data_IF_675899228961
#
_entry.id   IF_675899228961
#
_cell.length_a   1.000
_cell.length_b   1.000
_cell.length_c   1.000
_cell.angle_alpha   90.00
_cell.angle_beta   90.00
_cell.angle_gamma   90.00
#
_symmetry.space_group_name_H-M   'P 1'
#
loop_
_entity.id
_entity.type
_entity.pdbx_description
1 polymer ?
#
# COMPACT_ATOMS: atom_id res chain seq x y z
N UNK A 1 52.78 32.57 34.38
CA UNK A 1 52.04 31.55 35.08
C UNK A 1 50.78 31.07 34.32
N UNK A 2 50.63 30.24 33.74
CA UNK A 2 48.98 30.78 32.94
C UNK A 2 47.69 29.79 34.09
N UNK A 3 46.86 30.40 34.27
CA UNK A 3 45.39 29.59 34.95
C UNK A 3 44.49 29.77 33.46
N UNK A 4 44.66 28.94 32.98
CA UNK A 4 42.93 29.19 31.80
C UNK A 4 42.39 27.42 32.42
N UNK A 5 41.66 27.97 33.55
CA UNK A 5 40.73 26.43 33.90
C UNK A 5 39.33 26.64 33.12
N UNK A 6 39.30 26.99 31.92
CA UNK A 6 38.07 26.52 31.03
C UNK A 6 38.47 26.03 29.52
N UNK A 7 37.50 25.03 29.27
CA UNK A 7 37.76 24.25 28.27
C UNK A 7 37.23 22.75 28.24
N UNK A 8 37.03 21.62 29.29
CA UNK A 8 37.11 20.61 29.30
C UNK A 8 34.94 20.26 29.62
N UNK A 9 34.96 21.18 30.13
CA UNK A 9 33.27 20.91 30.17
C UNK A 9 32.29 21.62 29.09
N UNK A 10 32.87 22.56 28.06
CA UNK A 10 31.93 22.95 26.82
C UNK A 10 32.13 21.70 25.96
N UNK A 11 33.28 21.17 26.12
CA UNK A 11 33.28 19.85 24.85
C UNK A 11 32.65 18.93 25.24
N UNK A 12 32.20 18.42 26.43
CA UNK A 12 31.58 17.37 26.83
C UNK A 12 30.03 17.66 26.85
N UNK A 13 29.45 19.05 26.37
CA UNK A 13 28.24 19.44 26.33
C UNK A 13 27.98 19.25 24.98
N UNK A 14 28.82 19.78 24.29
CA UNK A 14 29.08 19.84 22.30
C UNK A 14 29.17 18.18 22.04
N UNK A 15 29.78 17.80 22.61
CA UNK A 15 29.53 15.74 22.13
C UNK A 15 28.15 15.36 22.63
N UNK A 16 27.95 15.94 23.58
CA UNK A 16 26.46 14.90 24.19
C UNK A 16 25.44 15.40 23.10
N UNK A 17 25.33 16.76 22.77
CA UNK A 17 24.52 17.39 21.85
C UNK A 17 24.64 16.86 20.35
N UNK A 18 25.77 16.55 19.87
CA UNK A 18 26.24 16.30 18.50
C UNK A 18 26.27 14.60 18.81
N UNK A 19 26.02 13.97 19.78
CA UNK A 19 25.76 12.57 19.67
C UNK A 19 24.36 11.83 19.52
N UNK A 20 23.17 12.85 20.26
CA UNK A 20 22.35 13.25 20.16
C UNK A 20 21.58 13.49 18.67
N UNK A 21 21.98 14.61 18.07
CA UNK A 21 21.62 15.02 17.11
C UNK A 21 21.87 14.14 15.65
N UNK A 22 23.05 13.40 15.94
CA UNK A 22 22.90 12.42 14.61
C UNK A 22 22.32 10.58 14.70
N UNK A 23 21.92 10.97 15.70
CA UNK A 23 20.62 9.63 16.10
C UNK A 23 19.21 10.03 15.43
N UNK A 24 19.14 11.43 15.43
CA UNK A 24 17.60 12.00 15.04
C UNK A 24 17.56 12.55 13.53
N UNK A 25 18.93 13.18 13.32
CA UNK A 25 19.15 13.42 11.72
C UNK A 25 18.55 12.63 10.59
N UNK A 26 18.82 11.06 10.72
CA UNK A 26 18.67 9.85 10.00
C UNK A 26 17.29 9.18 9.50
N UNK A 27 15.83 10.48 9.88
CA UNK A 27 14.33 10.43 9.28
C UNK A 27 15.07 11.62 8.12
N UNK A 28 15.89 11.98 6.92
CA UNK A 28 15.51 12.06 5.87
C UNK A 28 13.92 11.28 5.75
N UNK A 29 12.96 11.94 5.59
CA UNK A 29 12.11 11.48 4.98
C UNK A 29 12.22 10.90 3.12
N UNK A 30 13.27 9.66 3.25
CA UNK A 30 13.60 9.76 1.47
C UNK A 30 12.19 8.78 1.33
N UNK A 31 11.58 9.79 0.53
CA UNK A 31 10.09 9.67 0.14
C UNK A 31 10.45 9.04 -1.07
N UNK A 32 10.88 7.38 -0.87
CA UNK A 32 10.81 6.61 -2.01
C UNK A 32 9.64 6.34 -3.01
N UNK A 33 10.01 6.77 -4.04
CA UNK A 33 9.31 7.06 -5.18
C UNK A 33 8.86 5.60 -5.55
N UNK A 34 9.35 5.08 -5.86
CA UNK A 34 9.04 3.47 -6.21
C UNK A 34 8.21 2.58 -4.50
N UNK A 35 6.75 2.23 -4.95
CA UNK A 35 6.20 1.63 -4.02
C UNK A 35 6.78 0.23 -3.51
N UNK A 36 7.27 -0.56 -4.64
CA UNK A 36 8.03 -1.60 -4.37
C UNK A 36 9.21 -1.24 -3.53
N UNK A 37 9.78 -0.33 -3.34
CA UNK A 37 11.38 0.12 -2.71
C UNK A 37 10.57 0.51 -1.16
N UNK A 38 9.17 1.07 -1.37
CA UNK A 38 8.96 2.25 -0.12
C UNK A 38 8.46 0.48 0.83
N UNK A 39 7.58 -0.24 0.30
CA UNK A 39 7.51 -1.46 1.02
C UNK A 39 8.46 -2.27 1.22
N UNK A 40 9.76 -2.47 0.59
CA UNK A 40 10.66 -3.05 0.55
C UNK A 40 11.58 -2.37 2.44
N UNK A 41 11.62 -1.07 2.07
CA UNK A 41 12.05 -0.30 3.28
C UNK A 41 11.74 -0.81 4.35
N UNK A 42 10.07 -0.62 4.66
CA UNK A 42 9.42 -0.54 5.79
C UNK A 42 9.25 -2.36 6.14
N UNK A 43 9.71 -3.49 5.08
CA UNK A 43 9.37 -4.68 5.74
C UNK A 43 10.93 -4.98 5.93
N UNK A 44 12.00 -4.44 5.80
CA UNK A 44 13.31 -4.50 6.30
C UNK A 44 13.11 -3.88 7.60
N UNK A 45 12.70 -2.93 7.92
CA UNK A 45 12.79 -2.13 9.01
C UNK A 45 11.85 -2.66 10.19
N UNK A 46 10.86 -3.24 9.99
CA UNK A 46 9.90 -4.08 11.04
C UNK A 46 10.36 -5.43 11.03
N UNK A 47 10.50 -6.40 10.33
CA UNK A 47 11.12 -7.78 10.15
C UNK A 47 12.27 -7.91 9.97
N UNK A 48 13.57 -6.54 9.96
CA UNK A 48 14.91 -7.05 9.78
C UNK A 48 15.31 -8.02 8.45
N UNK A 49 14.76 -8.34 7.49
CA UNK A 49 14.95 -8.99 7.03
C UNK A 49 13.87 -8.50 5.09
N UNK A 50 14.85 -8.94 3.93
CA UNK A 50 14.59 -8.57 3.07
C UNK A 50 13.20 -9.43 2.35
N UNK A 51 12.42 -8.54 1.63
CA UNK A 51 11.70 -9.18 0.49
C UNK A 51 12.13 -8.99 -0.73
N UNK A 52 12.38 -10.36 -1.34
CA UNK A 52 12.21 -10.53 -2.70
C UNK A 52 11.35 -10.78 -3.85
N UNK A 53 10.23 -10.41 -3.52
CA UNK A 53 9.24 -9.93 -4.73
C UNK A 53 8.52 -8.73 -4.50
N UNK A 54 8.27 -8.02 -5.66
CA UNK A 54 6.67 -7.24 -5.62
C UNK A 54 5.34 -7.69 -5.94
N UNK A 55 5.06 -8.60 -5.76
CA UNK A 55 3.48 -9.67 -5.93
C UNK A 55 3.46 -9.21 -4.69
N UNK A 56 1.86 -8.67 -4.64
CA UNK A 56 0.53 -9.47 -4.10
C UNK A 56 0.81 -10.32 -2.60
N UNK A 57 1.49 -11.71 -2.98
CA UNK A 57 1.69 -12.53 -2.45
C UNK A 57 2.86 -11.71 -0.94
N UNK A 58 3.43 -11.02 -1.29
CA UNK A 58 4.77 -9.99 -0.14
C UNK A 58 4.10 -9.61 1.17
N UNK A 59 2.85 -8.68 1.20
CA UNK A 59 2.52 -8.72 2.20
C UNK A 59 2.07 -9.07 3.74
N UNK A 60 2.41 -10.61 3.54
CA UNK A 60 2.48 -11.38 4.96
C UNK A 60 0.85 -11.00 5.01
N UNK A 61 -0.11 -11.45 3.76
CA UNK A 61 -1.45 -11.78 4.16
C UNK A 61 -1.83 -12.84 4.07
N UNK A 62 -0.97 -13.90 4.37
CA UNK A 62 -1.31 -15.08 5.07
C UNK A 62 -0.92 -15.20 6.89
N UNK A 63 0.00 -13.77 7.52
CA UNK A 63 0.31 -14.12 8.45
C UNK A 63 -0.14 -13.30 9.17
N UNK A 64 -1.53 -12.99 9.99
CA UNK A 64 -1.91 -12.48 11.04
C UNK A 64 -1.51 -11.10 11.66
N UNK A 65 -0.17 -11.74 12.46
CA UNK A 65 0.47 -10.53 13.39
C UNK A 65 1.21 -10.04 11.87
N UNK A 66 1.28 -10.11 10.96
CA UNK A 66 2.08 -8.97 9.96
C UNK A 66 0.96 -8.20 10.04
N UNK A 67 -0.33 -8.77 9.01
CA UNK A 67 -1.46 -7.76 8.95
C UNK A 67 -2.05 -6.84 9.85
N UNK A 68 -2.19 -7.13 10.88
CA UNK A 68 -2.06 -6.37 12.26
C UNK A 68 -1.30 -5.49 12.12
N UNK A 69 -0.04 -5.33 12.79
CA UNK A 69 0.78 -4.33 12.53
C UNK A 69 0.74 -3.25 11.19
N UNK A 70 0.52 -4.48 9.90
CA UNK A 70 0.27 -3.19 9.01
C UNK A 70 -1.52 -2.26 8.97
N UNK A 71 -1.74 -2.82 9.32
CA UNK A 71 -3.13 -2.15 9.28
C UNK A 71 -3.21 -0.93 10.86
N UNK A 72 -1.84 -1.15 10.99
CA UNK A 72 -2.40 -0.08 12.65
C UNK A 72 -2.00 1.20 12.06
N UNK A 73 -1.92 1.67 10.97
CA UNK A 73 -1.81 3.01 10.69
C UNK A 73 -2.22 3.50 9.27
N UNK A 74 -3.14 2.47 8.62
CA UNK A 74 -3.76 2.73 7.19
C UNK A 74 -4.97 3.11 7.49
N UNK A 75 -5.55 4.21 7.00
CA UNK A 75 -6.76 4.29 6.49
C UNK A 75 -8.26 3.09 5.43
N UNK A 76 -7.08 2.93 4.51
CA UNK A 76 -7.45 1.95 3.92
C UNK A 76 -7.06 0.25 3.29
N UNK A 77 -7.60 -0.50 4.06
CA UNK A 77 -6.62 -2.13 3.76
C UNK A 77 -6.87 -2.93 2.43
N UNK A 78 -6.28 -2.99 1.39
CA UNK A 78 -7.16 -3.97 0.85
C UNK A 78 -7.52 -5.35 1.05
N UNK A 79 -8.75 -5.79 0.37
CA UNK A 79 -8.86 -7.43 1.07
C UNK A 79 -9.06 -8.48 0.06
N UNK A 80 -8.31 -9.36 0.33
CA UNK A 80 -8.91 -10.59 -0.51
C UNK A 80 -9.90 -11.11 -0.15
N UNK A 81 -11.00 -11.52 -1.43
CA UNK A 81 -11.96 -12.63 -0.72
C UNK A 81 -12.11 -13.85 -1.72
N UNK A 82 -12.37 -14.87 -0.99
CA UNK A 82 -12.64 -16.04 -2.02
C UNK A 82 -14.52 -15.87 -2.03
N UNK A 83 -14.49 -16.13 -3.64
CA UNK A 83 -16.52 -16.48 -3.81
C UNK A 83 -15.76 -17.45 -5.47
N UNK A 84 -15.96 -18.80 -4.28
CA UNK A 84 -16.06 -19.91 -5.24
C UNK A 84 -14.48 -20.27 -5.44
N UNK A 85 -14.52 -20.54 -6.99
CA UNK A 85 -13.12 -20.29 -7.06
C UNK A 85 -12.48 -19.11 -7.61
N UNK A 86 -13.09 -18.15 -7.33
CA UNK A 86 -12.64 -16.58 -7.69
C UNK A 86 -11.55 -16.15 -6.66
N UNK A 87 -10.54 -15.68 -6.84
CA UNK A 87 -9.77 -14.96 -5.76
C UNK A 87 -10.01 -12.96 -6.47
N UNK A 88 -10.54 -12.39 -4.85
CA UNK A 88 -11.04 -11.44 -5.40
C UNK A 88 -10.45 -10.11 -4.94
N UNK A 89 -9.62 -9.27 -5.46
CA UNK A 89 -9.15 -8.25 -4.50
C UNK A 89 -9.84 -6.98 -4.58
N UNK A 90 -10.02 -6.57 -3.41
CA UNK A 90 -10.89 -5.37 -2.93
C UNK A 90 -9.98 -4.35 -2.86
N UNK A 91 -9.48 -2.65 -3.36
CA UNK A 91 -8.72 -1.97 -2.43
C UNK A 91 -8.49 -0.36 -2.77
N UNK A 92 -10.14 -0.63 -2.83
CA UNK A 92 -10.61 0.83 -2.59
C UNK A 92 -12.41 0.77 -2.48
N UNK A 93 -12.93 0.43 -1.40
CA UNK A 93 -14.19 0.72 -0.61
C UNK A 93 -15.08 1.83 -0.15
N UNK A 94 -16.31 2.44 -1.11
CA UNK A 94 -16.98 3.25 -0.42
C UNK A 94 -18.28 3.05 -0.87
N UNK A 95 -19.01 3.64 0.37
CA UNK A 95 -20.39 3.48 0.54
C UNK A 95 -21.19 4.57 -0.45
N UNK A 96 -22.10 4.12 -0.38
CA UNK A 96 -23.47 4.90 -1.37
C UNK A 96 -25.16 4.30 -0.90
N UNK A 97 -25.56 5.46 -1.15
CA UNK A 97 -27.43 4.85 -0.96
C UNK A 97 -27.73 4.16 -2.23
N UNK A 98 -26.59 3.92 -2.75
CA UNK A 98 -27.44 3.19 -4.58
C UNK A 98 -27.44 1.77 -4.36
N UNK A 99 -28.69 1.06 -3.97
CA UNK A 99 -29.17 -0.01 -4.09
C UNK A 99 -28.68 -1.03 -5.22
N UNK A 100 -28.54 -0.35 -6.63
CA UNK A 100 -28.64 -1.24 -7.78
C UNK A 100 -27.09 -1.81 -8.19
N UNK A 101 -25.82 -0.97 -7.00
CA UNK A 101 -24.72 -1.08 -6.94
C UNK A 101 -24.82 -1.89 -5.25
N UNK A 102 -25.37 -2.51 -4.82
CA UNK A 102 -25.14 -3.16 -3.96
C UNK A 102 -24.49 -1.84 -2.47
N UNK A 103 -24.76 -0.55 -2.20
CA UNK A 103 -24.43 -0.03 -2.31
C UNK A 103 -22.56 0.85 -2.19
N UNK A 104 -22.59 0.26 -3.28
CA UNK A 104 -20.75 0.68 -3.50
C UNK A 104 -20.79 2.20 -3.87
N UNK A 105 -20.04 2.79 -3.81
CA UNK A 105 -20.10 4.25 -3.47
C UNK A 105 -19.01 4.55 -4.75
N UNK A 106 -18.88 5.92 -5.17
CA UNK A 106 -18.20 6.20 -5.68
C UNK A 106 -16.72 5.94 -5.26
N UNK A 107 -15.43 5.60 -6.11
CA UNK A 107 -14.04 5.44 -5.82
C UNK A 107 -14.22 3.49 -5.40
N UNK A 108 -15.40 2.74 -5.56
CA UNK A 108 -15.25 1.06 -5.54
C UNK A 108 -14.29 0.66 -6.38
N UNK A 109 -12.97 -0.05 -6.16
CA UNK A 109 -12.48 -0.49 -6.75
C UNK A 109 -11.81 -2.27 -6.81
N UNK A 110 -12.34 -3.10 -7.66
CA UNK A 110 -12.05 -4.33 -7.30
C UNK A 110 -11.16 -5.21 -8.60
N UNK A 111 -10.56 -5.99 -8.11
CA UNK A 111 -9.98 -7.33 -9.15
C UNK A 111 -10.29 -8.70 -9.13
N UNK A 112 -10.15 -9.40 -10.18
CA UNK A 112 -10.14 -10.51 -10.35
C UNK A 112 -9.23 -10.73 -11.46
N UNK A 113 -8.36 -12.31 -11.15
CA UNK A 113 -7.69 -12.87 -11.88
C UNK A 113 -8.64 -14.05 -13.10
N UNK A 114 -8.55 -14.16 -13.83
CA UNK A 114 -9.24 -14.99 -15.15
C UNK A 114 -8.47 -14.79 -16.43
N UNK A 115 -9.06 -16.13 -16.71
CA UNK A 115 -8.54 -16.70 -18.23
C UNK A 115 -9.45 -15.55 -19.38
N UNK A 116 -9.57 -15.15 -20.12
CA UNK A 116 -10.10 -15.06 -21.33
C UNK A 116 -9.73 -15.13 -22.61
N UNK A 117 -10.17 -15.48 -23.32
CA UNK A 117 -9.47 -16.08 -25.19
C UNK A 117 -8.01 -16.74 -24.66
N UNK A 118 -8.33 -18.06 -23.70
CA UNK A 118 -7.01 -18.61 -23.23
C UNK A 118 -6.00 -18.25 -22.56
N UNK A 119 -6.10 -16.90 -22.46
CA UNK A 119 -4.93 -16.55 -21.99
C UNK A 119 -5.28 -15.71 -20.00
N UNK A 120 -4.45 -15.83 -19.59
CA UNK A 120 -4.20 -14.78 -18.28
C UNK A 120 -4.58 -13.92 -18.27
N UNK A 121 -5.35 -12.80 -17.65
CA UNK A 121 -6.10 -11.51 -17.98
C UNK A 121 -6.31 -11.05 -16.38
N UNK A 122 -6.51 -9.91 -15.72
CA UNK A 122 -7.00 -9.10 -14.78
C UNK A 122 -8.30 -8.55 -15.36
N UNK A 123 -9.88 -8.91 -14.41
CA UNK A 123 -11.00 -7.67 -15.13
C UNK A 123 -10.56 -6.87 -13.80
N UNK A 124 -10.79 -5.59 -13.82
CA UNK A 124 -10.90 -4.75 -13.03
C UNK A 124 -12.52 -4.31 -13.38
N UNK A 125 -13.25 -3.92 -12.00
CA UNK A 125 -14.87 -3.21 -11.70
C UNK A 125 -14.16 -1.87 -11.01
N UNK A 126 -15.01 -1.09 -11.42
CA UNK A 126 -15.32 0.38 -10.95
C UNK A 126 -16.66 1.34 -10.64
N UNK A 127 -16.89 1.77 -9.67
CA UNK A 127 -17.69 2.62 -10.19
C UNK A 127 -17.05 4.62 -10.11
N UNK A 128 -17.38 5.08 -11.26
CA UNK A 128 -17.06 6.21 -11.53
C UNK A 128 -18.55 7.04 -11.97
N UNK A 129 -18.76 8.30 -11.21
CA UNK A 129 -19.86 9.39 -11.37
C UNK A 129 -20.84 8.09 -11.69
N UNK A 130 -21.30 6.94 -10.62
CA UNK A 130 -22.58 6.10 -10.81
C UNK A 130 -22.61 5.26 -11.94
N UNK A 131 -21.55 5.46 -12.96
CA UNK A 131 -21.25 4.42 -13.83
C UNK A 131 -20.53 3.23 -13.63
N UNK A 132 -21.01 2.23 -13.16
CA UNK A 132 -19.75 1.22 -13.16
C UNK A 132 -18.97 0.83 -14.79
N UNK A 133 -17.76 0.42 -14.31
CA UNK A 133 -16.85 0.05 -15.32
C UNK A 133 -16.39 -1.04 -15.10
N UNK A 134 -16.14 -2.04 -16.16
CA UNK A 134 -15.64 -3.44 -16.73
C UNK A 134 -14.56 -3.42 -17.30
N UNK A 135 -13.23 -3.12 -16.93
CA UNK A 135 -11.76 -3.53 -17.78
C UNK A 135 -11.45 -4.98 -17.88
N UNK A 136 -11.22 -5.23 -18.82
CA UNK A 136 -10.50 -6.46 -19.12
C UNK A 136 -8.94 -6.12 -19.15
N UNK A 137 -7.65 -6.36 -18.80
CA UNK A 137 -6.29 -6.07 -19.29
C UNK A 137 -5.29 -7.33 -19.02
N UNK A 138 -4.58 -7.99 -20.39
CA UNK A 138 -3.86 -9.04 -20.73
C UNK A 138 -2.53 -8.28 -21.30
N UNK A 139 -1.49 -9.50 -21.15
CA UNK A 139 -0.32 -8.91 -21.35
C UNK A 139 -0.30 -7.27 -21.38
N UNK A 140 -0.24 -6.73 -20.26
CA UNK A 140 -0.69 -5.27 -19.36
C UNK A 140 -1.15 -4.23 -20.47
N UNK A 141 -2.03 -4.73 -21.22
CA UNK A 141 -2.66 -3.72 -22.25
C UNK A 141 -4.24 -4.03 -21.87
N UNK A 142 -5.14 -3.11 -22.15
CA UNK A 142 -6.64 -2.78 -22.23
C UNK A 142 -7.09 -3.58 -23.49
N UNK A 143 -8.38 -4.60 -23.19
CA UNK A 143 -8.25 -5.57 -24.46
C UNK A 143 -9.75 -5.12 -24.67
N UNK A 144 -10.53 -4.89 -23.42
CA UNK A 144 -11.84 -4.28 -23.46
C UNK A 144 -12.09 -3.36 -22.55
N UNK A 145 -13.31 -2.76 -22.71
CA UNK A 145 -14.14 -2.15 -21.72
C UNK A 145 -15.31 -1.83 -21.57
N UNK A 146 -16.15 -1.41 -20.62
CA UNK A 146 -17.55 -2.50 -20.47
C UNK A 146 -18.07 -1.04 -19.90
N UNK A 147 -19.35 -0.62 -19.66
CA UNK A 147 -19.91 0.51 -19.32
C UNK A 147 -21.53 0.01 -18.54
N UNK A 148 -21.78 0.27 -18.04
CA UNK A 148 -23.18 -0.24 -17.09
C UNK A 148 -23.83 0.84 -16.78
N UNK A 149 -24.16 1.39 -16.94
CA UNK A 149 -25.35 2.81 -16.24
C UNK A 149 -26.26 2.12 -15.35
N UNK A 150 -26.43 2.54 -14.31
CA UNK A 150 -27.94 2.16 -13.58
C UNK A 150 -29.00 2.88 -14.12
N UNK A 151 -30.32 2.27 -14.79
CA UNK A 151 -31.06 2.98 -15.21
C UNK A 151 -32.00 4.07 -14.04
N UNK A 152 -32.85 5.21 -14.10
CA UNK A 152 -33.22 5.79 -12.76
C UNK A 152 -34.41 4.73 -12.75
#
# INVERSE_FOLDING_TARGET
MCDESRDDDDELLTKGINAERNDFDQWIEVFEISPTKAVEIVYRDIFKSFTRYSDHAIMGWNNENILEILKNNIESFPVICTVGKYKIFLYAISYSLNKGWMYAGSDYEASIIHVFDKKQGILVSKIENEDCIVEIYQDSQLKKKGYRRQSR
#
